data_IF_829749619391
#
_entry.id   IF_829749619391
#
_cell.length_a   1.000
_cell.length_b   1.000
_cell.length_c   1.000
_cell.angle_alpha   90.00
_cell.angle_beta   90.00
_cell.angle_gamma   90.00
#
_symmetry.space_group_name_H-M   'P 1'
#
loop_
_entity.id
_entity.type
_entity.pdbx_description
1 polymer ?
#
# COMPACT_ATOMS: atom_id res chain seq x y z
N UNK A 1 9.07 7.40 28.98
CA UNK A 1 7.74 7.17 27.91
C UNK A 1 8.82 7.68 26.86
N UNK A 2 9.10 6.78 26.03
CA UNK A 2 10.31 6.86 24.32
C UNK A 2 9.34 7.46 23.39
N UNK A 3 9.49 8.61 23.49
CA UNK A 3 8.60 9.08 22.14
C UNK A 3 8.90 8.02 21.19
N UNK A 4 7.76 6.96 20.79
CA UNK A 4 7.80 6.21 19.53
C UNK A 4 7.87 6.92 18.14
N UNK A 5 9.21 7.07 17.80
CA UNK A 5 9.01 7.19 16.19
C UNK A 5 9.18 6.41 15.33
N UNK A 6 7.48 6.83 14.85
CA UNK A 6 6.85 5.06 13.90
C UNK A 6 7.54 6.14 12.84
N UNK A 7 8.43 5.66 12.50
CA UNK A 7 9.39 5.48 11.07
C UNK A 7 8.98 4.46 10.41
N UNK A 8 8.32 4.70 9.15
CA UNK A 8 7.87 3.76 7.56
C UNK A 8 9.35 2.99 7.29
N UNK A 9 9.05 1.16 7.49
CA UNK A 9 10.25 0.10 7.69
C UNK A 9 11.01 -0.11 8.76
N UNK A 10 11.07 0.53 10.02
CA UNK A 10 11.97 0.44 11.32
C UNK A 10 10.81 -0.36 12.36
N UNK A 11 9.56 0.43 12.48
CA UNK A 11 9.06 0.07 13.56
C UNK A 11 7.61 -0.47 13.62
N UNK A 12 7.78 -1.79 13.84
CA UNK A 12 6.57 -2.70 13.40
C UNK A 12 5.89 -2.76 11.74
N UNK A 13 7.55 -2.96 11.22
CA UNK A 13 7.59 -3.57 9.27
C UNK A 13 6.76 -4.77 8.84
N UNK A 14 5.95 -4.42 8.70
CA UNK A 14 5.50 -6.12 8.03
C UNK A 14 5.37 -5.49 6.33
N UNK A 15 6.44 -6.72 6.14
CA UNK A 15 6.64 -6.75 4.64
C UNK A 15 5.58 -7.98 3.78
N UNK A 16 5.18 -7.30 2.52
CA UNK A 16 4.16 -8.38 1.79
C UNK A 16 4.55 -8.46 0.26
N UNK A 17 4.28 -9.39 -0.41
CA UNK A 17 3.73 -9.44 -1.69
C UNK A 17 2.22 -9.53 -2.32
N UNK A 18 2.08 -8.82 -3.21
CA UNK A 18 0.91 -8.52 -3.64
C UNK A 18 0.75 -8.12 -5.43
N UNK A 19 -0.50 -7.88 -6.08
CA UNK A 19 -0.81 -7.52 -7.10
C UNK A 19 -1.30 -5.86 -7.31
N UNK A 20 -0.77 -5.10 -8.56
CA UNK A 20 -1.71 -3.48 -8.00
C UNK A 20 -2.80 -4.20 -9.76
N UNK A 21 -3.87 -3.43 -9.06
CA UNK A 21 -5.28 -3.76 -8.97
C UNK A 21 -5.54 -2.50 -10.05
N UNK A 22 -5.59 -1.16 -9.31
CA UNK A 22 -5.93 0.01 -9.93
C UNK A 22 -5.00 0.60 -9.82
N UNK A 23 -4.55 2.28 -10.98
CA UNK A 23 -3.80 2.84 -10.73
C UNK A 23 -4.11 4.41 -11.05
N UNK A 24 -5.67 4.00 -10.97
CA UNK A 24 -6.36 5.69 -11.32
C UNK A 24 -6.55 6.33 -10.58
N UNK A 25 -5.41 6.96 -9.30
CA UNK A 25 -5.42 7.94 -8.37
C UNK A 25 -6.43 9.46 -8.44
N UNK A 26 -7.20 9.04 -7.88
CA UNK A 26 -8.04 10.56 -8.43
C UNK A 26 -7.55 11.98 -7.64
N UNK A 27 -6.46 11.49 -7.07
CA UNK A 27 -6.19 12.80 -5.70
C UNK A 27 -4.22 12.76 -7.06
N UNK A 28 -4.04 11.59 -8.02
CA UNK A 28 -2.97 12.39 -8.91
C UNK A 28 -1.86 12.26 -8.20
N UNK A 29 -1.35 11.54 -7.22
CA UNK A 29 -0.36 11.27 -5.51
C UNK A 29 1.17 10.23 -6.37
N UNK A 30 -0.20 9.40 -7.22
CA UNK A 30 0.98 8.37 -7.45
C UNK A 30 0.89 6.87 -6.79
N UNK A 31 -0.69 6.95 -6.24
CA UNK A 31 -0.63 5.79 -5.00
C UNK A 31 -1.41 4.87 -5.95
N UNK A 32 -1.41 3.36 -5.24
CA UNK A 32 -1.81 2.34 -5.79
C UNK A 32 -2.83 1.63 -5.28
N UNK A 33 -3.63 0.43 -6.14
CA UNK A 33 -4.06 -0.32 -4.96
C UNK A 33 -4.07 -1.59 -5.32
N UNK A 34 -2.97 -2.18 -3.81
CA UNK A 34 -2.14 -3.32 -3.88
C UNK A 34 -3.62 -4.70 -3.46
N UNK A 35 -3.60 -5.71 -4.18
CA UNK A 35 -4.13 -6.77 -3.46
C UNK A 35 -2.69 -7.69 -2.56
N UNK A 36 -2.99 -7.60 -1.33
CA UNK A 36 -1.75 -8.51 -0.43
C UNK A 36 -1.91 -9.62 -0.31
N UNK A 37 -1.17 -10.68 -1.06
CA UNK A 37 -1.39 -12.02 -0.97
C UNK A 37 -1.13 -12.71 0.50
N UNK A 38 -2.11 -13.32 1.27
CA UNK A 38 -2.27 -13.86 2.57
C UNK A 38 -3.38 -12.65 3.63
N UNK A 39 -3.21 -11.18 3.20
CA UNK A 39 -3.88 -11.00 3.89
C UNK A 39 -5.30 -10.51 3.65
N UNK A 40 -5.58 -10.07 1.92
CA UNK A 40 -6.51 -9.96 1.29
C UNK A 40 -7.32 -11.27 0.60
N UNK A 41 -8.51 -11.79 0.84
CA UNK A 41 -9.25 -12.08 -0.14
C UNK A 41 -8.86 -12.08 -1.55
N UNK A 42 -8.29 -13.26 -2.29
CA UNK A 42 -8.65 -13.17 -4.12
C UNK A 42 -10.14 -13.38 -4.10
N UNK A 43 -11.30 -13.24 -3.40
CA UNK A 43 -12.58 -13.33 -3.93
C UNK A 43 -12.70 -11.69 -4.29
N UNK A 44 -13.35 -11.58 -5.19
CA UNK A 44 -13.43 -9.95 -5.77
C UNK A 44 -14.32 -9.53 -5.85
N UNK A 45 -15.74 -10.48 -5.23
CA UNK A 45 -16.99 -10.13 -4.75
C UNK A 45 -16.93 -9.64 -3.29
N UNK A 46 -16.32 -10.46 -2.35
CA UNK A 46 -16.10 -10.87 -1.31
C UNK A 46 -15.29 -9.10 -0.73
N UNK A 47 -14.30 -8.31 -1.63
CA UNK A 47 -13.69 -7.39 -1.52
C UNK A 47 -13.27 -7.36 -2.85
N UNK A 48 -14.31 -5.97 -3.66
CA UNK A 48 -13.61 -5.54 -4.69
C UNK A 48 -12.35 -4.44 -5.32
N UNK A 49 -12.03 -4.69 -5.64
CA UNK A 49 -10.61 -4.02 -6.20
C UNK A 49 -11.47 -2.39 -5.64
N UNK A 50 -12.05 -2.10 -5.54
CA UNK A 50 -12.75 -0.18 -5.07
C UNK A 50 -12.24 0.22 -3.71
N UNK A 51 -12.39 -1.23 -2.85
CA UNK A 51 -12.59 -1.78 -1.57
C UNK A 51 -11.24 -1.62 -0.76
N UNK A 52 -9.68 -2.22 -1.87
CA UNK A 52 -8.81 -2.04 -1.44
C UNK A 52 -8.18 -0.71 -1.39
N UNK A 53 -7.48 -0.23 0.15
CA UNK A 53 -6.72 0.75 0.73
C UNK A 53 -5.71 1.26 -0.23
N UNK A 54 -5.41 2.73 -0.61
CA UNK A 54 -4.42 3.05 -1.35
C UNK A 54 -3.14 3.19 -0.66
N UNK A 55 -2.21 2.58 -1.80
CA UNK A 55 -0.93 2.68 -1.30
C UNK A 55 0.06 3.41 -1.79
N UNK A 56 0.74 4.40 -1.23
CA UNK A 56 1.79 5.42 -1.49
C UNK A 56 3.38 4.58 -1.53
N UNK A 57 4.00 4.86 -2.91
CA UNK A 57 4.77 4.03 -3.27
C UNK A 57 6.20 4.86 -3.04
N UNK A 58 7.39 4.61 -2.85
CA UNK A 58 8.63 5.30 -2.20
C UNK A 58 9.53 5.73 -3.34
N UNK A 59 9.43 7.15 -3.84
CA UNK A 59 10.22 7.55 -5.10
C UNK A 59 11.50 6.94 -4.66
N UNK A 60 12.64 6.75 -6.23
CA UNK A 60 13.69 6.59 -6.25
C UNK A 60 14.27 8.13 -5.57
N UNK A 61 15.90 7.51 -5.27
CA UNK A 61 16.53 7.93 -4.71
C UNK A 61 17.12 9.60 -5.95
N UNK A 62 16.64 8.89 -6.84
CA UNK A 62 16.86 10.72 -8.16
C UNK A 62 15.78 11.37 -8.35
N UNK A 63 14.88 11.12 -7.87
CA UNK A 63 13.46 12.61 -8.20
C UNK A 63 13.46 13.18 -7.26
N UNK A 64 13.26 14.46 -7.07
CA UNK A 64 13.73 15.46 -6.71
C UNK A 64 12.54 15.94 -5.94
#
# INVERSE_FOLDING_TARGET
>A
MTAQSYFMGEDGFNWFIGVVEDRNDPDQQGRVRVRCLGYHTPDLIAMPTSDLPWAHVMHPVTDP
#
